data_IF_003591404208
#
_entry.id   IF_003591404208
#
_cell.length_a   1.000
_cell.length_b   1.000
_cell.length_c   1.000
_cell.angle_alpha   90.00
_cell.angle_beta   90.00
_cell.angle_gamma   90.00
#
_symmetry.space_group_name_H-M   'P 1'
#
loop_
_entity.id
_entity.type
_entity.pdbx_description
1 polymer ?
#
# COMPACT_ATOMS: atom_id res chain seq x y z
N UNK A 1 -9.84 9.29 26.57
CA UNK A 1 -10.44 7.94 25.38
C UNK A 1 -9.10 7.05 25.52
N UNK A 2 -9.67 5.68 26.14
CA UNK A 2 -8.74 4.71 26.32
C UNK A 2 -7.90 4.32 25.20
N UNK A 3 -6.82 4.09 24.72
CA UNK A 3 -6.23 3.87 24.00
C UNK A 3 -6.74 2.49 23.13
N UNK A 4 -7.64 2.98 21.98
CA UNK A 4 -8.09 2.09 20.98
C UNK A 4 -7.73 1.34 20.34
N UNK A 5 -7.83 0.05 20.32
CA UNK A 5 -7.01 -0.72 19.13
C UNK A 5 -8.06 -1.52 18.87
N UNK A 6 -7.91 -0.33 17.15
CA UNK A 6 -8.91 -1.49 15.94
C UNK A 6 -8.41 -2.00 15.26
N UNK A 7 -8.79 -3.12 14.58
CA UNK A 7 -7.61 -3.19 12.75
C UNK A 7 -8.70 -4.17 11.91
N UNK A 8 -8.42 -3.41 11.11
CA UNK A 8 -9.41 -3.60 9.48
C UNK A 8 -8.26 -3.93 8.47
N UNK A 9 -8.58 -5.39 8.24
CA UNK A 9 -8.24 -6.25 6.76
C UNK A 9 -8.36 -5.71 5.62
N UNK A 10 -7.68 -5.40 4.62
CA UNK A 10 -8.56 -5.16 3.07
C UNK A 10 -7.91 -6.18 2.90
N UNK A 11 -8.68 -6.86 1.77
CA UNK A 11 -8.26 -7.88 0.47
C UNK A 11 -8.06 -7.05 -0.83
N UNK A 12 -6.63 -6.85 -1.72
CA UNK A 12 -6.56 -6.11 -2.48
C UNK A 12 -7.23 -7.02 -3.86
N UNK A 13 -8.21 -6.66 -4.64
CA UNK A 13 -8.84 -7.21 -5.72
C UNK A 13 -8.19 -6.79 -7.28
N UNK A 14 -8.01 -7.10 -8.16
CA UNK A 14 -7.92 -6.43 -9.46
C UNK A 14 -8.07 -4.77 -9.87
N UNK A 15 -9.07 -4.79 -9.25
CA UNK A 15 -10.02 -3.31 -9.07
C UNK A 15 -9.89 -2.24 -7.99
N UNK A 16 -8.62 -2.56 -7.35
CA UNK A 16 -8.31 -1.99 -6.35
C UNK A 16 -7.96 -0.57 -6.88
N UNK A 17 -7.97 0.85 -6.39
CA UNK A 17 -7.00 1.41 -6.76
C UNK A 17 -6.53 2.06 -5.25
N UNK A 18 -5.49 2.77 -5.57
CA UNK A 18 -4.74 3.92 -5.33
C UNK A 18 -4.30 5.01 -5.47
N UNK A 19 -4.26 5.85 -4.34
CA UNK A 19 -4.30 7.68 -4.94
C UNK A 19 -4.18 8.42 -3.57
N UNK A 20 -3.77 9.47 -4.32
CA UNK A 20 -3.07 10.44 -3.48
C UNK A 20 -3.95 11.69 -3.54
N UNK A 21 -4.89 12.46 -2.90
CA UNK A 21 -5.43 14.00 -3.78
C UNK A 21 -4.66 14.89 -2.89
N UNK A 22 -4.04 15.67 -3.58
CA UNK A 22 -3.37 17.01 -3.44
C UNK A 22 -4.13 18.11 -3.17
N UNK A 23 -3.75 19.68 -2.48
CA UNK A 23 -4.51 20.63 -2.90
C UNK A 23 -3.37 21.53 -3.00
N UNK A 24 -2.94 22.21 -3.89
CA UNK A 24 -1.80 22.93 -4.55
C UNK A 24 -2.37 24.41 -3.88
N UNK A 25 -3.46 24.67 -4.30
CA UNK A 25 -4.11 25.95 -4.48
C UNK A 25 -5.06 26.62 -3.07
N UNK A 26 -4.85 25.54 -2.13
CA UNK A 26 -5.40 25.72 -0.61
C UNK A 26 -4.67 25.15 0.40
N UNK A 27 -3.36 25.83 0.46
CA UNK A 27 -2.95 26.01 1.32
C UNK A 27 -3.17 26.41 3.17
N UNK A 28 -3.31 25.59 3.89
CA UNK A 28 -2.30 24.47 4.51
C UNK A 28 -3.13 23.38 4.48
N UNK A 29 -3.57 22.50 3.37
CA UNK A 29 -4.29 21.42 3.08
C UNK A 29 -3.43 20.21 3.02
N UNK A 30 -3.69 19.32 3.97
CA UNK A 30 -2.73 18.16 4.29
C UNK A 30 -3.10 16.99 3.23
N UNK A 31 -2.51 16.38 2.52
CA UNK A 31 -2.37 15.51 1.06
C UNK A 31 -3.04 14.16 1.99
N UNK A 32 -4.22 13.64 1.02
CA UNK A 32 -4.96 12.53 1.87
C UNK A 32 -4.75 11.05 0.66
N UNK A 33 -4.23 10.21 1.31
CA UNK A 33 -4.02 9.01 1.13
C UNK A 33 -5.78 8.07 0.71
N UNK A 34 -5.49 7.74 -0.36
CA UNK A 34 -6.96 7.03 -0.44
C UNK A 34 -7.10 5.28 -1.44
N UNK A 35 -7.37 4.29 -1.02
CA UNK A 35 -7.82 3.28 -1.04
C UNK A 35 -9.18 2.80 -1.33
N UNK A 36 -9.42 2.51 -2.82
CA UNK A 36 -10.38 2.26 -3.25
C UNK A 36 -10.79 0.99 -3.56
N UNK A 37 -11.88 0.10 -2.84
CA UNK A 37 -12.07 -1.32 -3.58
C UNK A 37 -13.39 -1.61 -3.73
N UNK A 38 -14.15 -2.46 -4.47
CA UNK A 38 -15.36 -2.76 -4.36
C UNK A 38 -16.10 -3.16 -3.14
N UNK A 39 -16.63 -2.13 -2.77
CA UNK A 39 -17.82 -2.17 -0.84
C UNK A 39 -16.41 -1.48 -0.17
N UNK A 40 -15.52 -0.98 -0.14
CA UNK A 40 -14.66 0.14 0.85
C UNK A 40 -13.81 0.74 -0.32
N UNK A 41 -13.91 1.82 0.91
CA UNK A 41 -13.15 3.31 0.67
C UNK A 41 -12.63 3.85 2.22
N UNK A 42 -11.10 3.59 1.98
CA UNK A 42 -10.19 4.06 3.08
C UNK A 42 -9.52 5.06 2.95
N UNK A 43 -9.57 6.34 3.97
CA UNK A 43 -9.14 7.26 3.67
C UNK A 43 -7.99 7.78 4.35
N UNK A 44 -6.72 8.70 4.79
CA UNK A 44 -5.85 8.55 5.46
C UNK A 44 -5.52 9.92 5.61
N UNK A 45 -5.56 10.19 6.17
CA UNK A 45 -5.31 11.94 6.35
C UNK A 45 -4.39 12.51 7.54
N UNK A 46 -3.57 13.25 8.21
CA UNK A 46 -3.20 13.83 9.13
C UNK A 46 -4.47 14.86 10.07
N UNK A 47 -4.13 14.66 10.86
CA UNK A 47 -5.61 15.31 12.08
C UNK A 47 -5.44 16.84 12.14
N UNK A 48 -4.33 17.48 11.31
CA UNK A 48 -3.60 19.14 11.32
C UNK A 48 -3.62 19.70 9.68
N UNK A 49 -4.11 20.54 9.50
CA UNK A 49 -4.01 21.46 8.43
C UNK A 49 -2.56 21.27 8.00
N UNK A 50 -1.77 21.47 9.08
CA UNK A 50 -0.39 21.72 8.95
C UNK A 50 0.87 20.54 8.77
N UNK A 51 1.63 20.04 7.49
CA UNK A 51 2.58 18.94 7.68
C UNK A 51 3.54 19.55 8.44
N UNK A 52 4.09 18.90 9.63
CA UNK A 52 5.23 18.32 10.62
C UNK A 52 6.14 17.79 9.90
N UNK A 53 7.34 17.96 10.53
CA UNK A 53 8.45 16.85 10.45
C UNK A 53 8.45 15.51 10.89
N UNK A 54 7.05 14.95 11.58
CA UNK A 54 6.87 13.91 11.84
C UNK A 54 6.34 12.99 10.94
N UNK A 55 4.87 14.29 10.39
CA UNK A 55 4.24 13.61 9.40
C UNK A 55 4.88 12.84 7.85
N UNK A 56 6.70 13.97 7.55
CA UNK A 56 7.24 13.46 6.60
C UNK A 56 7.89 12.04 7.53
N UNK A 57 8.34 12.14 8.26
CA UNK A 57 8.86 10.91 8.60
C UNK A 57 7.96 10.07 8.52
N UNK A 58 6.78 9.78 8.70
CA UNK A 58 5.63 8.65 9.29
C UNK A 58 5.55 8.15 7.69
N UNK A 59 5.34 9.35 6.44
CA UNK A 59 5.25 9.41 5.16
C UNK A 59 6.17 8.20 4.51
N UNK A 60 7.74 8.86 4.78
CA UNK A 60 8.92 7.99 4.34
C UNK A 60 8.45 7.12 4.86
N UNK A 61 8.36 6.65 6.28
CA UNK A 61 8.29 5.00 6.90
C UNK A 61 7.48 3.76 6.07
N UNK A 62 6.26 4.83 5.83
CA UNK A 62 4.74 3.54 5.01
C UNK A 62 5.73 3.88 3.33
N UNK A 63 5.91 4.20 2.51
CA UNK A 63 6.99 4.08 1.60
C UNK A 63 7.82 3.06 1.73
N UNK A 64 9.07 2.96 2.63
CA UNK A 64 9.68 1.27 3.09
C UNK A 64 8.75 0.55 2.61
N UNK A 65 7.78 0.41 3.87
CA UNK A 65 7.33 -0.63 3.86
C UNK A 65 6.18 -1.00 2.59
N UNK A 66 5.74 -0.14 2.26
CA UNK A 66 5.28 -0.89 0.90
C UNK A 66 6.05 -1.16 -0.08
N UNK A 67 7.28 -0.46 -0.78
CA UNK A 67 7.92 -0.76 -1.36
C UNK A 67 8.88 -1.97 -1.00
N UNK A 68 8.56 -2.73 0.43
CA UNK A 68 9.43 -4.23 0.43
C UNK A 68 8.27 -4.87 0.12
N UNK A 69 6.97 -4.65 0.63
CA UNK A 69 5.86 -5.42 0.12
C UNK A 69 5.55 -5.80 -1.23
N UNK A 70 5.22 -4.26 -2.25
CA UNK A 70 5.73 -4.80 -3.52
C UNK A 70 6.78 -5.74 -4.50
N UNK A 71 7.85 -5.07 -3.37
CA UNK A 71 9.38 -6.30 -4.04
C UNK A 71 8.84 -7.50 -3.98
N UNK A 72 7.97 -8.15 -2.71
CA UNK A 72 8.14 -9.29 -2.42
C UNK A 72 6.72 -10.14 -3.10
N UNK A 73 5.81 -9.28 -3.71
CA UNK A 73 4.73 -9.56 -4.50
C UNK A 73 5.45 -9.84 -5.74
N UNK A 74 6.16 -9.25 -6.35
CA UNK A 74 6.91 -9.21 -7.42
C UNK A 74 7.61 -11.02 -7.47
N UNK A 75 8.08 -10.94 -6.57
CA UNK A 75 9.30 -12.38 -6.15
C UNK A 75 8.26 -13.41 -6.34
N UNK A 76 7.05 -13.22 -5.33
CA UNK A 76 6.10 -14.12 -5.79
C UNK A 76 5.34 -14.48 -6.85
N UNK A 77 4.85 -13.47 -7.32
CA UNK A 77 4.84 -13.64 -8.51
C UNK A 77 5.49 -14.10 -10.41
N UNK A 78 6.84 -13.89 -9.60
CA UNK A 78 7.76 -14.71 -10.53
C UNK A 78 7.93 -15.79 -10.11
N UNK A 79 8.23 -16.53 -9.10
CA UNK A 79 8.39 -17.60 -8.70
C UNK A 79 7.36 -18.81 -9.04
N UNK A 80 5.72 -18.08 -9.19
CA UNK A 80 4.41 -18.88 -9.73
C UNK A 80 4.17 -18.79 -11.14
N UNK A 81 5.12 -18.12 -11.67
CA UNK A 81 5.22 -18.49 -13.28
C UNK A 81 6.09 -19.05 -13.73
N UNK A 82 7.22 -19.77 -13.09
CA UNK A 82 8.32 -20.45 -13.50
C UNK A 82 8.04 -21.50 -14.01
N UNK A 83 7.20 -22.62 -15.20
CA UNK A 83 7.41 -23.44 -15.87
C UNK A 83 7.86 -24.92 -15.06
N UNK A 84 7.24 -25.44 -14.57
CA UNK A 84 7.53 -27.09 -14.20
C UNK A 84 7.93 -28.00 -15.30
N UNK A 85 9.08 -27.42 -16.02
CA UNK A 85 10.23 -27.91 -16.94
C UNK A 85 11.59 -27.81 -16.44
N UNK A 86 11.73 -29.19 -16.26
CA UNK A 86 12.60 -30.61 -16.14
C UNK A 86 12.63 -31.23 -14.88
N UNK A 87 11.50 -32.17 -15.23
CA UNK A 87 11.75 -33.60 -14.71
C UNK A 87 10.75 -34.47 -15.87
N UNK A 88 11.51 -34.35 -17.28
CA UNK A 88 11.72 -35.31 -17.74
C UNK A 88 12.36 -35.69 -19.19
N UNK A 89 13.79 -35.82 -19.08
CA UNK A 89 14.11 -36.66 -19.78
C UNK A 89 15.91 -37.07 -19.28
N UNK A 90 16.24 -38.19 -18.45
CA UNK A 90 17.12 -38.77 -19.01
C UNK A 90 17.03 -40.24 -17.91
N UNK A 91 16.26 -41.14 -18.53
CA UNK A 91 16.76 -42.65 -18.35
C UNK A 91 16.32 -43.21 -19.60
N UNK A 92 17.44 -43.71 -20.63
CA UNK A 92 18.24 -44.89 -20.82
C UNK A 92 17.87 -45.91 -20.77
#
# INVERSE_FOLDING_TARGET
>A
MKDGYGSVGVHFGADTRFGCITYPDDPPTSPILTISTPGLSLTLSGRRLDVEAGDVQNARRLLEVVSRFTAEVERLHSLNNIPAESAEDTAA
#
